data_IF_095615598074
#
_entry.id   IF_095615598074
#
_cell.length_a   1.000
_cell.length_b   1.000
_cell.length_c   1.000
_cell.angle_alpha   90.00
_cell.angle_beta   90.00
_cell.angle_gamma   90.00
#
_symmetry.space_group_name_H-M   'P 1'
#
loop_
_entity.id
_entity.type
_entity.pdbx_description
1 polymer ?
#
# COMPACT_ATOMS: atom_id res chain seq x y z
N UNK A 1 -2.35 16.25 -1.05
CA UNK A 1 -3.69 16.61 -1.81
C UNK A 1 -3.94 18.07 -1.75
N UNK A 2 -4.18 17.92 -3.37
CA UNK A 2 -4.86 19.09 -3.92
C UNK A 2 -6.56 19.29 -3.48
N UNK A 3 -6.94 20.36 -3.79
CA UNK A 3 -8.82 20.18 -3.10
C UNK A 3 -9.73 19.60 -4.03
N UNK A 4 -9.03 19.01 -4.84
CA UNK A 4 -10.18 17.90 -5.94
C UNK A 4 -9.80 16.65 -5.86
N UNK A 5 -8.21 16.16 -4.62
CA UNK A 5 -8.08 15.07 -4.16
C UNK A 5 -8.90 14.15 -3.13
N UNK A 6 -9.03 12.84 -3.33
CA UNK A 6 -9.89 12.24 -2.83
C UNK A 6 -8.84 11.10 -2.43
N UNK A 7 -8.86 10.25 -0.76
CA UNK A 7 -8.59 9.22 -0.71
C UNK A 7 -9.51 8.05 0.09
N UNK A 8 -9.05 6.91 -0.35
CA UNK A 8 -9.90 5.66 0.23
C UNK A 8 -8.79 5.24 1.38
N UNK A 9 -9.51 4.94 2.18
CA UNK A 9 -8.87 4.68 4.19
C UNK A 9 -9.82 3.47 3.86
N UNK A 10 -8.43 2.36 4.24
CA UNK A 10 -8.86 1.16 4.20
C UNK A 10 -8.48 0.64 5.84
N UNK A 11 -8.84 0.17 6.58
CA UNK A 11 -8.67 0.01 8.38
C UNK A 11 -9.62 -1.38 8.88
N UNK A 12 -8.92 -2.18 9.34
CA UNK A 12 -9.69 -3.03 10.56
C UNK A 12 -10.28 -2.24 11.64
N UNK A 13 -9.29 -0.95 12.34
CA UNK A 13 -10.17 -0.88 13.89
C UNK A 13 -10.95 0.21 13.33
N UNK A 14 -11.78 0.15 13.91
CA UNK A 14 -13.26 1.10 14.20
C UNK A 14 -12.04 2.39 15.48
N UNK A 15 -11.49 1.55 16.49
CA UNK A 15 -11.04 2.62 17.55
C UNK A 15 -10.37 3.30 16.77
N UNK A 16 -8.65 3.02 16.41
CA UNK A 16 -7.64 3.75 16.00
C UNK A 16 -8.47 4.80 14.94
N UNK A 17 -9.48 4.63 14.09
CA UNK A 17 -9.98 4.88 12.60
C UNK A 17 -11.10 5.89 12.98
N UNK A 18 -11.60 5.86 14.78
CA UNK A 18 -12.36 6.66 15.38
C UNK A 18 -11.37 8.27 15.84
N UNK A 19 -10.37 8.27 15.84
CA UNK A 19 -9.59 9.21 16.20
C UNK A 19 -9.13 9.79 14.82
N UNK A 20 -8.81 9.36 14.10
CA UNK A 20 -8.33 9.80 12.76
C UNK A 20 -9.48 10.62 12.11
N UNK A 21 -11.27 10.49 12.08
CA UNK A 21 -12.11 11.15 12.16
C UNK A 21 -12.43 11.92 12.35
N UNK A 22 -12.20 12.25 13.62
CA UNK A 22 -12.00 13.32 14.67
C UNK A 22 -11.08 14.69 13.89
N UNK A 23 -9.78 13.92 13.60
CA UNK A 23 -8.45 14.86 12.48
C UNK A 23 -9.23 15.27 11.41
N UNK A 24 -9.61 14.63 10.78
CA UNK A 24 -10.04 14.84 9.49
C UNK A 24 -11.01 15.80 9.53
N UNK A 25 -12.10 16.00 10.59
CA UNK A 25 -12.65 17.19 10.65
C UNK A 25 -12.52 18.24 11.28
N UNK A 26 -11.52 18.27 11.97
CA UNK A 26 -10.86 19.51 12.69
C UNK A 26 -9.69 20.17 11.78
N UNK A 27 -9.23 19.16 10.22
CA UNK A 27 -8.21 19.49 8.92
C UNK A 27 -9.58 20.11 7.70
N UNK A 28 -10.63 19.82 8.04
CA UNK A 28 -11.99 20.47 7.03
C UNK A 28 -11.52 19.47 6.32
N UNK A 29 -11.38 17.92 6.05
CA UNK A 29 -11.04 17.47 4.81
C UNK A 29 -11.75 16.25 4.83
N UNK A 30 -12.96 15.89 5.79
CA UNK A 30 -13.97 15.04 5.95
C UNK A 30 -14.79 14.58 4.89
N UNK A 31 -15.02 15.38 4.01
CA UNK A 31 -15.67 15.22 2.79
C UNK A 31 -14.90 14.31 1.31
N UNK A 32 -13.79 14.31 1.37
CA UNK A 32 -12.83 13.80 0.82
C UNK A 32 -12.09 12.58 1.09
N UNK A 33 -12.61 12.27 2.26
CA UNK A 33 -11.89 10.74 2.73
C UNK A 33 -13.42 9.79 2.83
N UNK A 34 -13.31 8.42 1.97
CA UNK A 34 -14.22 7.63 2.39
C UNK A 34 -13.38 6.35 3.08
N UNK A 35 -13.93 6.22 4.25
CA UNK A 35 -13.22 5.19 5.01
C UNK A 35 -14.09 4.09 5.18
N UNK A 36 -13.08 2.95 4.93
CA UNK A 36 -13.52 1.74 4.96
C UNK A 36 -13.40 -0.05 5.82
N UNK A 37 -13.99 0.27 6.74
CA UNK A 37 -14.18 -0.51 8.24
C UNK A 37 -14.06 -2.22 7.36
N UNK A 38 -12.84 -3.13 7.39
CA UNK A 38 -13.27 -4.23 7.13
C UNK A 38 -11.72 -4.47 6.54
N UNK A 39 -11.29 -6.16 6.17
CA UNK A 39 -10.31 -6.18 5.50
C UNK A 39 -9.72 -5.69 4.40
N UNK A 40 -9.08 -4.79 4.06
CA UNK A 40 -8.36 -4.02 2.98
C UNK A 40 -8.35 -4.53 1.63
N UNK A 41 -8.30 -5.62 1.64
CA UNK A 41 -8.03 -6.80 0.79
C UNK A 41 -9.56 -7.15 -0.14
N UNK A 42 -10.68 -7.19 0.75
CA UNK A 42 -12.24 -7.37 0.48
C UNK A 42 -12.42 -6.10 -0.60
N UNK A 43 -11.84 -4.87 -0.18
CA UNK A 43 -12.37 -3.51 -0.30
C UNK A 43 -11.69 -3.42 -1.74
N UNK A 44 -10.61 -3.95 -1.76
CA UNK A 44 -9.70 -3.96 -3.14
C UNK A 44 -10.45 -4.67 -4.11
N UNK A 45 -10.50 -5.51 -3.61
CA UNK A 45 -11.36 -6.84 -4.68
C UNK A 45 -12.65 -6.56 -5.23
N UNK A 46 -12.99 -5.28 -4.34
CA UNK A 46 -14.77 -5.29 -5.02
C UNK A 46 -14.73 -3.89 -5.28
N UNK A 47 -13.65 -3.41 -6.02
CA UNK A 47 -13.86 -2.17 -6.94
C UNK A 47 -13.11 -2.84 -8.66
N UNK A 48 -13.29 -2.33 -9.26
CA UNK A 48 -12.97 -2.33 -10.62
C UNK A 48 -11.77 -2.49 -10.70
N UNK A 49 -11.07 -3.38 -11.82
CA UNK A 49 -9.99 -3.75 -12.33
C UNK A 49 -9.73 -2.76 -13.32
N UNK A 50 -9.49 -1.27 -13.09
CA UNK A 50 -9.36 -0.53 -13.78
C UNK A 50 -8.73 0.61 -13.06
N UNK A 51 -7.57 1.60 -14.06
CA UNK A 51 -6.73 2.57 -13.12
C UNK A 51 -7.67 3.47 -12.68
N UNK A 52 -7.66 4.05 -11.32
CA UNK A 52 -8.67 5.04 -10.15
C UNK A 52 -7.30 5.45 -9.38
N UNK A 53 -5.80 5.37 -8.79
CA UNK A 53 -5.42 5.75 -7.62
C UNK A 53 -4.05 6.30 -8.89
N UNK A 54 -3.93 7.57 -8.17
CA UNK A 54 -2.47 7.95 -8.49
C UNK A 54 -1.34 7.76 -7.69
N UNK A 55 -1.62 7.52 -6.33
CA UNK A 55 -0.76 6.85 -5.18
C UNK A 55 -1.48 6.08 -4.53
N UNK A 56 -1.14 5.05 -4.00
CA UNK A 56 -1.04 3.99 -3.15
C UNK A 56 -0.56 4.08 -1.79
N UNK A 57 -0.38 4.02 -0.32
CA UNK A 57 0.69 3.97 0.31
C UNK A 57 0.24 2.41 0.89
N UNK A 58 1.29 1.15 1.26
CA UNK A 58 0.87 0.38 1.86
C UNK A 58 1.47 -0.23 3.04
N UNK A 59 0.64 0.27 3.87
CA UNK A 59 1.03 -0.24 5.23
C UNK A 59 -0.04 -1.03 6.37
N UNK A 60 -0.17 -2.11 5.90
CA UNK A 60 -1.08 -3.17 6.06
C UNK A 60 -0.67 -4.09 7.60
N UNK A 61 -0.98 -5.28 7.16
CA UNK A 61 -0.46 -6.73 7.68
C UNK A 61 0.21 -7.35 6.86
N UNK A 62 1.30 -7.64 7.18
CA UNK A 62 2.69 -7.99 6.10
C UNK A 62 2.72 -9.68 5.75
N UNK A 63 1.81 -10.52 6.28
CA UNK A 63 1.51 -11.47 5.76
C UNK A 63 0.52 -11.44 4.62
N UNK A 64 0.04 -10.57 3.98
CA UNK A 64 -0.94 -10.33 3.14
C UNK A 64 -0.50 -9.49 1.92
N UNK A 65 0.68 -8.76 1.97
CA UNK A 65 1.42 -7.81 0.81
C UNK A 65 0.91 -8.35 -0.16
N UNK A 66 1.39 -9.35 -0.47
CA UNK A 66 2.08 -9.83 -1.70
C UNK A 66 0.52 -10.03 -2.36
N UNK A 67 -0.48 -10.18 -2.01
CA UNK A 67 -1.88 -10.39 -2.64
C UNK A 67 -2.00 -8.36 -2.57
N UNK A 68 -1.84 -7.65 -1.58
CA UNK A 68 -2.47 -6.40 -1.65
C UNK A 68 -1.70 -5.79 -2.87
N UNK A 69 -0.37 -6.07 -3.50
CA UNK A 69 0.04 -5.70 -4.05
C UNK A 69 0.26 -6.55 -5.36
N UNK A 70 -0.76 -7.51 -5.91
CA UNK A 70 -1.47 -7.65 -7.08
C UNK A 70 -2.68 -6.77 -7.23
N UNK A 71 -3.05 -6.62 -6.28
CA UNK A 71 -4.76 -5.72 -6.51
C UNK A 71 -4.51 -3.91 -6.60
N UNK A 72 -3.14 -3.77 -5.74
CA UNK A 72 -3.60 -2.34 -6.18
C UNK A 72 -2.66 -2.13 -7.44
N UNK A 73 -1.84 -2.67 -8.49
CA UNK A 73 -0.90 -2.47 -9.32
C UNK A 73 -1.79 -2.49 -10.80
N UNK A 74 -3.05 -3.65 -10.97
CA UNK A 74 -3.84 -2.97 -11.96
C UNK A 74 -4.35 -1.76 -11.63
N UNK A 75 -5.10 -1.46 -10.43
CA UNK A 75 -6.28 -0.13 -10.37
C UNK A 75 -5.09 1.13 -9.95
N UNK A 76 -3.53 1.42 -9.90
CA UNK A 76 -2.90 2.34 -10.44
C UNK A 76 -2.99 3.11 -12.15
N UNK A 77 -2.94 4.18 -12.35
CA UNK A 77 -2.63 4.84 -13.06
C UNK A 77 -1.59 4.28 -13.69
N UNK A 78 -1.25 4.80 -15.20
CA UNK A 78 0.25 4.89 -15.98
C UNK A 78 0.71 5.80 -15.27
N UNK A 79 1.99 5.94 -14.52
CA UNK A 79 2.91 6.39 -13.53
C UNK A 79 2.45 6.68 -12.47
N UNK A 80 1.23 5.92 -11.96
CA UNK A 80 1.00 6.15 -10.94
C UNK A 80 1.79 5.29 -9.67
N UNK A 81 1.69 5.59 -8.27
CA UNK A 81 3.09 5.55 -7.48
C UNK A 81 2.18 4.47 -6.50
N UNK A 82 2.88 3.22 -5.90
CA UNK A 82 2.80 2.48 -4.84
C UNK A 82 3.79 2.79 -3.51
N UNK A 83 3.49 3.08 -2.60
CA UNK A 83 4.78 3.39 -1.45
C UNK A 83 4.30 2.13 -0.80
N UNK A 84 5.39 1.30 -0.52
CA UNK A 84 5.55 -0.05 0.54
C UNK A 84 6.38 0.26 1.95
N UNK A 85 5.66 0.24 2.98
CA UNK A 85 6.38 0.65 4.22
C UNK A 85 6.94 -0.52 4.89
N UNK A 86 7.62 -0.31 5.67
CA UNK A 86 8.65 -2.04 6.04
C UNK A 86 9.44 -3.31 5.21
N UNK A 87 9.56 -2.21 4.38
CA UNK A 87 10.18 -3.01 3.31
C UNK A 87 11.77 -4.22 3.73
N UNK A 88 11.94 -3.98 5.12
CA UNK A 88 13.26 -4.71 5.63
C UNK A 88 12.63 -5.21 6.82
N UNK A 89 11.69 -4.98 7.47
CA UNK A 89 11.25 -5.73 8.40
C UNK A 89 12.32 -6.07 9.82
N UNK A 90 13.04 -4.51 9.92
CA UNK A 90 14.16 -4.43 11.09
C UNK A 90 15.51 -5.32 10.79
N UNK A 91 15.34 -5.39 9.32
CA UNK A 91 16.26 -6.14 8.72
C UNK A 91 16.60 -7.91 8.96
N UNK A 92 15.44 -8.16 9.16
CA UNK A 92 15.21 -9.54 9.53
C UNK A 92 15.27 -10.08 7.74
N UNK A 93 14.52 -9.52 6.67
CA UNK A 93 14.22 -9.88 5.62
C UNK A 93 15.98 -10.53 4.80
N UNK A 94 17.11 -10.27 5.60
CA UNK A 94 18.46 -10.53 5.05
C UNK A 94 18.73 -11.41 5.76
N UNK A 95 18.08 -11.90 7.06
CA UNK A 95 18.31 -12.97 7.65
C UNK A 95 17.99 -13.91 7.53
N UNK A 96 18.79 -15.32 6.73
CA UNK A 96 18.10 -16.23 6.62
C UNK A 96 17.53 -17.33 7.17
N UNK A 97 17.68 -16.97 8.32
CA UNK A 97 17.41 -18.02 10.11
C UNK A 97 15.70 -17.18 10.03
N UNK A 98 15.45 -16.01 9.42
CA UNK A 98 14.26 -15.65 10.04
C UNK A 98 13.08 -16.07 9.09
N UNK A 99 12.74 -16.79 10.02
CA UNK A 99 10.89 -17.36 9.09
C UNK A 99 9.70 -17.73 9.16
N UNK A 100 9.64 -16.07 10.30
CA UNK A 100 8.23 -15.72 10.32
C UNK A 100 7.35 -15.05 9.53
N UNK A 101 6.08 -15.93 9.30
CA UNK A 101 5.47 -15.50 8.13
C UNK A 101 5.65 -14.14 7.64
N UNK A 102 5.41 -12.93 8.54
CA UNK A 102 5.90 -11.81 8.05
C UNK A 102 6.58 -11.40 7.21
N UNK A 103 7.63 -11.81 7.33
CA UNK A 103 9.66 -11.57 7.20
C UNK A 103 9.23 -12.27 5.93
N UNK A 104 8.76 -13.39 5.79
CA UNK A 104 8.74 -14.36 4.32
C UNK A 104 7.58 -13.62 3.25
N UNK A 105 6.22 -13.19 4.16
CA UNK A 105 5.93 -12.66 2.45
C UNK A 105 6.28 -11.39 1.93
N UNK A 106 6.93 -10.56 3.02
CA UNK A 106 7.77 -9.31 2.66
C UNK A 106 9.25 -9.58 1.51
N UNK A 107 9.73 -10.57 1.96
CA UNK A 107 10.59 -11.20 1.10
C UNK A 107 10.06 -11.47 -0.25
N UNK A 108 8.82 -12.27 -0.34
CA UNK A 108 8.21 -12.66 -1.32
C UNK A 108 7.94 -11.67 -2.23
N UNK A 109 6.84 -10.56 -1.50
CA UNK A 109 6.90 -9.12 -2.07
C UNK A 109 7.76 -8.46 -2.59
N UNK A 110 8.89 -8.07 -1.84
CA UNK A 110 10.03 -7.68 -2.48
C UNK A 110 11.15 -7.87 -3.90
N UNK A 111 10.51 -9.82 -3.97
CA UNK A 111 11.68 -10.44 -5.23
C UNK A 111 10.40 -10.35 -5.89
N UNK A 112 9.97 -10.28 -6.45
CA UNK A 112 8.31 -10.04 -6.88
C UNK A 112 7.82 -8.94 -7.26
N UNK A 113 8.37 -8.12 -7.07
CA UNK A 113 8.37 -6.16 -7.72
C UNK A 113 10.07 -6.12 -8.18
N UNK A 114 10.88 -6.82 -7.55
CA UNK A 114 12.18 -6.55 -9.08
C UNK A 114 11.92 -7.44 -10.30
N UNK A 115 11.12 -8.31 -9.89
CA UNK A 115 10.76 -8.88 -11.15
C UNK A 115 9.62 -8.52 -11.82
N UNK A 116 8.96 -8.00 -11.79
CA UNK A 116 7.67 -7.49 -12.24
C UNK A 116 8.12 -6.41 -13.71
N UNK A 117 7.93 -6.40 -14.77
CA UNK A 117 8.32 -5.47 -15.64
C UNK A 117 7.09 -4.74 -16.01
N UNK A 118 5.97 -4.70 -15.11
CA UNK A 118 4.77 -4.07 -14.89
C UNK A 118 5.36 -2.53 -14.34
N UNK A 119 6.83 -2.30 -13.17
CA UNK A 119 6.54 -1.63 -12.51
C UNK A 119 8.75 -1.16 -13.18
N UNK A 120 8.59 -0.19 -12.00
CA UNK A 120 9.57 1.06 -11.84
C UNK A 120 10.29 0.83 -10.34
N UNK A 121 11.09 0.37 -10.21
CA UNK A 121 11.23 0.59 -8.49
C UNK A 121 12.39 1.38 -7.68
N UNK A 122 12.09 1.84 -6.68
CA UNK A 122 13.41 2.67 -5.84
C UNK A 122 12.87 2.41 -4.65
N UNK A 123 14.14 1.28 -3.89
CA UNK A 123 14.04 1.64 -2.53
C UNK A 123 15.03 2.79 -2.30
N UNK A 124 14.38 3.26 -0.72
CA UNK A 124 14.79 4.13 -0.06
C UNK A 124 15.38 3.66 1.47
N UNK A 125 16.17 3.70 1.39
CA UNK A 125 17.04 3.14 3.60
C UNK A 125 16.43 4.21 4.23
N UNK A 126 15.27 4.16 4.65
CA UNK A 126 14.22 5.42 5.69
C UNK A 126 13.39 4.52 6.36
N UNK A 127 14.02 4.86 7.73
CA UNK A 127 13.06 3.88 9.15
C UNK A 127 13.65 2.18 8.87
N UNK A 128 12.41 1.72 8.46
CA UNK A 128 12.09 0.41 8.15
C UNK A 128 12.17 -0.09 6.57
N UNK A 129 12.88 0.99 5.50
CA UNK A 129 12.48 0.59 4.55
C UNK A 129 11.33 0.87 4.04
N UNK A 130 11.49 1.98 2.70
CA UNK A 130 10.10 2.21 1.68
C UNK A 130 10.70 1.86 0.64
N UNK A 131 9.79 0.99 -0.08
CA UNK A 131 9.99 0.89 -1.48
C UNK A 131 8.52 1.46 -2.25
N UNK A 132 9.40 2.76 -3.60
CA UNK A 132 8.71 3.26 -3.81
C UNK A 132 8.37 2.27 -5.61
N UNK A 133 7.50 2.12 -6.02
CA UNK A 133 6.62 0.88 -7.34
C UNK A 133 5.80 2.10 -8.14
N UNK A 134 6.83 2.48 -9.17
CA UNK A 134 5.81 3.00 -10.35
C UNK A 134 5.47 2.35 -11.12
N UNK A 135 4.11 2.49 -11.73
CA UNK A 135 3.11 1.97 -12.53
C UNK A 135 4.23 2.16 -13.83
N UNK A 136 4.86 1.28 -14.91
CA UNK A 136 5.01 1.24 -16.41
C UNK A 136 3.86 1.80 -16.95
N UNK A 137 3.98 3.06 -18.20
CA UNK A 137 2.71 3.17 -18.96
C UNK A 137 2.48 2.18 -19.90
N UNK A 138 1.55 1.33 -19.56
CA UNK A 138 1.21 0.66 -20.97
C UNK A 138 1.43 1.27 -22.61
N UNK A 139 2.39 0.39 -23.46
CA UNK A 139 2.08 0.63 -24.60
C UNK A 139 0.61 0.33 -25.68
#
# INVERSE_FOLDING_TARGET
>A
MGPEGHLLCCDVSEEWTSIAREYWEKAGVSDRIELKIGPALETLRGLPESAQFDIAFLDADKVTYPDYYEEIIPRLRDKGLLLVDNTLQGGRVLEPESTDDSTLAVRTLNERIVADDRVRTVFLPLGDGITLVEKVAGE
#
